data_IF_176850092166
#
_entry.id   IF_176850092166
#
_cell.length_a   1.000
_cell.length_b   1.000
_cell.length_c   1.000
_cell.angle_alpha   90.00
_cell.angle_beta   90.00
_cell.angle_gamma   90.00
#
_symmetry.space_group_name_H-M   'P 1'
#
loop_
_entity.id
_entity.type
_entity.pdbx_description
1 polymer ?
#
# COMPACT_ATOMS: atom_id res chain seq x y z
N UNK A 1 17.72 -1.23 -9.84
CA UNK A 1 17.22 -1.76 -11.38
C UNK A 1 16.95 -0.60 -12.24
N UNK A 2 17.51 -0.55 -13.75
CA UNK A 2 16.89 -0.13 -14.91
C UNK A 2 15.03 -0.12 -14.65
N UNK A 3 14.68 1.12 -14.36
CA UNK A 3 13.06 1.64 -15.15
C UNK A 3 12.78 1.07 -16.62
N UNK A 4 14.04 1.50 -17.38
CA UNK A 4 13.04 1.39 -18.94
C UNK A 4 13.57 -0.26 -19.54
N UNK A 5 13.69 -0.86 -18.89
CA UNK A 5 14.09 -2.21 -19.37
C UNK A 5 12.66 -2.74 -19.19
N UNK A 6 12.40 -2.50 -17.56
CA UNK A 6 11.45 -3.35 -16.79
C UNK A 6 10.04 -2.93 -17.69
N UNK A 7 9.88 -1.44 -18.54
CA UNK A 7 9.04 -0.74 -18.88
C UNK A 7 8.83 -1.52 -20.45
N UNK A 8 10.25 -1.62 -21.37
CA UNK A 8 9.57 -2.48 -22.21
C UNK A 8 9.30 -3.92 -22.21
N UNK A 9 9.89 -4.42 -21.23
CA UNK A 9 9.11 -5.86 -20.93
C UNK A 9 7.85 -6.03 -20.45
N UNK A 10 7.22 -4.54 -19.88
CA UNK A 10 5.83 -4.35 -19.40
C UNK A 10 5.22 -4.35 -20.83
N UNK A 11 5.68 -3.69 -21.69
CA UNK A 11 5.54 -3.06 -22.52
C UNK A 11 5.16 -4.44 -24.10
N UNK A 12 6.18 -5.30 -23.87
CA UNK A 12 6.08 -6.55 -24.68
C UNK A 12 4.65 -7.57 -24.39
N UNK A 13 4.65 -7.60 -22.66
CA UNK A 13 3.78 -8.21 -22.29
C UNK A 13 2.31 -7.96 -21.93
N UNK A 14 2.11 -6.80 -22.07
CA UNK A 14 0.42 -6.22 -22.51
C UNK A 14 0.61 -6.25 -23.96
N UNK A 15 1.16 -6.32 -24.68
CA UNK A 15 0.80 -6.39 -26.19
C UNK A 15 1.00 -7.69 -26.70
N UNK A 16 1.29 -8.81 -26.64
CA UNK A 16 1.35 -10.43 -26.54
C UNK A 16 0.48 -11.32 -26.16
N UNK A 17 0.75 -10.99 -24.38
CA UNK A 17 -0.38 -11.86 -23.69
C UNK A 17 -1.91 -10.54 -23.18
N UNK A 18 -1.89 -9.66 -23.81
CA UNK A 18 -2.77 -9.36 -23.70
C UNK A 18 -3.70 -8.40 -22.26
N UNK A 19 -2.31 -8.44 -21.46
CA UNK A 19 -2.98 -8.23 -20.03
C UNK A 19 -3.59 -6.97 -20.08
N UNK A 20 -4.33 -6.52 -18.82
CA UNK A 20 -5.05 -5.52 -18.64
C UNK A 20 -4.76 -4.99 -17.41
N UNK A 21 -4.32 -5.61 -16.18
CA UNK A 21 -4.05 -5.25 -15.09
C UNK A 21 -2.04 -5.98 -15.09
N UNK A 22 -1.51 -4.75 -14.31
CA UNK A 22 -0.24 -5.03 -13.77
C UNK A 22 -0.37 -4.90 -12.20
N UNK A 23 0.54 -5.61 -11.83
CA UNK A 23 1.08 -5.56 -9.93
C UNK A 23 2.61 -5.23 -10.00
N UNK A 24 2.61 -4.13 -9.54
CA UNK A 24 4.72 -4.41 -9.64
C UNK A 24 5.04 -4.50 -7.41
N UNK A 25 5.63 -5.52 -7.22
CA UNK A 25 5.76 -5.99 -5.83
C UNK A 25 7.53 -6.08 -6.21
N UNK A 26 8.09 -4.79 -5.49
CA UNK A 26 7.79 -3.65 -5.07
C UNK A 26 7.73 -2.89 -5.61
N UNK A 27 7.85 -1.37 -6.13
CA UNK A 27 7.80 -0.32 -6.89
C UNK A 27 9.28 0.27 -5.82
N UNK A 28 9.69 -0.03 -4.78
CA UNK A 28 10.54 0.56 -3.89
C UNK A 28 12.19 -0.05 -4.42
N UNK A 29 12.11 -1.38 -4.91
CA UNK A 29 13.07 -1.95 -4.90
C UNK A 29 13.84 -0.82 -6.40
N UNK A 30 13.32 -0.60 -7.21
CA UNK A 30 13.23 0.60 -8.35
C UNK A 30 14.22 2.13 -7.50
N UNK A 31 13.59 2.27 -6.43
CA UNK A 31 13.51 3.94 -5.94
C UNK A 31 14.96 3.70 -4.70
N UNK A 32 15.60 2.39 -4.41
CA UNK A 32 16.32 2.13 -3.45
C UNK A 32 17.53 2.61 -3.33
N UNK A 33 17.87 3.23 -1.87
CA UNK A 33 19.02 4.38 -1.91
C UNK A 33 19.45 5.83 -2.74
N UNK A 34 18.07 5.82 -3.23
CA UNK A 34 17.29 6.98 -4.06
C UNK A 34 15.85 7.08 -4.00
N UNK A 35 15.56 8.07 -2.64
CA UNK A 35 14.24 8.01 -2.13
C UNK A 35 13.78 9.17 -2.18
N UNK A 36 14.98 10.30 -2.90
CA UNK A 36 14.66 11.55 -3.34
C UNK A 36 14.07 11.42 -4.61
N UNK A 37 14.38 10.34 -5.43
CA UNK A 37 13.94 10.20 -7.02
C UNK A 37 12.48 9.07 -7.08
N UNK A 38 11.92 8.40 -6.05
CA UNK A 38 10.91 7.77 -5.82
C UNK A 38 9.56 8.32 -6.47
N UNK A 39 9.32 9.72 -6.02
CA UNK A 39 8.64 10.75 -7.15
C UNK A 39 8.47 10.59 -8.61
N UNK A 40 9.64 10.72 -9.18
CA UNK A 40 9.92 11.14 -10.40
C UNK A 40 10.11 9.41 -11.19
N UNK A 41 10.40 8.09 -10.58
CA UNK A 41 10.29 6.84 -10.91
C UNK A 41 8.42 6.43 -11.06
N UNK A 42 7.93 6.76 -9.75
CA UNK A 42 6.65 6.38 -9.61
C UNK A 42 5.72 7.36 -10.97
N UNK A 43 5.89 8.27 -10.83
CA UNK A 43 5.65 9.34 -12.42
C UNK A 43 5.40 8.60 -13.51
N UNK A 44 6.88 7.78 -14.03
CA UNK A 44 7.24 7.95 -14.72
C UNK A 44 6.41 5.85 -15.34
N UNK A 45 6.12 5.71 -14.45
CA UNK A 45 5.58 4.39 -14.32
C UNK A 45 3.88 4.36 -14.19
N UNK A 46 3.42 5.34 -13.32
CA UNK A 46 2.41 5.68 -13.73
C UNK A 46 1.42 6.15 -15.07
N UNK A 47 2.40 6.89 -15.51
CA UNK A 47 2.20 8.11 -16.94
C UNK A 47 2.19 6.59 -17.71
N UNK A 48 3.19 5.78 -17.82
CA UNK A 48 2.85 4.61 -18.84
C UNK A 48 2.16 3.63 -18.62
N UNK A 49 1.66 2.92 -17.20
CA UNK A 49 0.50 2.58 -17.81
C UNK A 49 -0.72 2.87 -18.16
N UNK A 50 -1.07 4.48 -17.65
CA UNK A 50 -1.89 5.03 -18.25
C UNK A 50 -2.23 5.42 -19.74
N UNK A 51 -1.08 5.33 -20.31
CA UNK A 51 -0.85 5.36 -21.91
C UNK A 51 -1.28 4.13 -22.48
N UNK A 52 -0.75 2.76 -21.51
CA UNK A 52 -1.37 1.69 -22.47
C UNK A 52 -2.59 1.43 -21.87
N UNK A 53 -3.32 1.71 -21.10
CA UNK A 53 -4.47 1.85 -20.82
C UNK A 53 -4.99 0.38 -19.84
N UNK A 54 -3.90 0.59 -18.62
CA UNK A 54 -3.50 -0.40 -17.39
C UNK A 54 -4.00 -0.07 -16.22
N UNK A 55 -4.45 -0.88 -15.56
CA UNK A 55 -5.27 -0.98 -14.45
C UNK A 55 -4.10 -1.53 -13.57
N UNK A 56 -3.31 -0.69 -12.54
CA UNK A 56 -1.66 -0.73 -12.11
C UNK A 56 -1.87 -0.69 -10.80
N UNK A 57 -1.35 -1.78 -9.86
CA UNK A 57 -1.17 -1.72 -8.37
C UNK A 57 0.53 -1.40 -8.05
N UNK A 58 0.91 -0.15 -7.71
CA UNK A 58 2.07 -0.13 -6.88
C UNK A 58 2.04 -1.01 -5.55
N UNK A 59 2.73 -1.63 -5.23
CA UNK A 59 3.48 -2.17 -3.80
C UNK A 59 4.37 -1.23 -3.52
N UNK A 60 4.33 -0.76 -2.64
CA UNK A 60 5.64 0.11 -1.53
C UNK A 60 5.66 0.00 -0.16
N UNK A 61 6.87 -0.59 0.62
CA UNK A 61 7.41 -0.69 1.45
C UNK A 61 8.14 0.52 2.34
N UNK A 62 7.61 1.22 3.56
CA UNK A 62 8.13 2.11 4.32
C UNK A 62 9.38 1.29 4.89
N UNK A 63 10.47 1.47 5.03
CA UNK A 63 11.52 0.81 5.93
C UNK A 63 12.16 1.61 6.95
N UNK A 64 11.60 3.28 7.05
CA UNK A 64 12.16 3.76 8.16
C UNK A 64 11.10 3.82 8.84
N UNK A 65 11.75 3.68 10.51
CA UNK A 65 10.73 3.53 12.04
C UNK A 65 10.36 4.84 12.30
N UNK A 66 10.06 6.11 11.09
CA UNK A 66 9.07 7.47 11.46
C UNK A 66 7.70 6.92 11.14
N UNK A 67 7.00 7.51 12.28
CA UNK A 67 5.44 7.26 12.28
C UNK A 67 4.62 6.93 11.31
N UNK A 68 3.47 6.20 10.97
CA UNK A 68 2.69 5.66 10.41
C UNK A 68 1.30 6.43 10.11
N UNK A 69 1.01 7.85 11.01
CA UNK A 69 0.61 8.51 10.99
C UNK A 69 0.72 9.77 10.30
N UNK A 70 1.39 9.92 8.63
CA UNK A 70 1.63 10.84 8.25
C UNK A 70 1.52 10.30 6.79
N UNK A 71 1.05 10.83 5.50
CA UNK A 71 0.76 10.55 4.51
C UNK A 71 1.73 9.81 3.46
N UNK A 72 3.17 10.42 4.14
CA UNK A 72 4.54 9.39 3.93
C UNK A 72 4.44 8.55 4.33
N UNK A 73 3.49 7.64 5.21
CA UNK A 73 3.52 6.33 5.35
C UNK A 73 3.20 5.35 4.12
N UNK A 74 2.69 5.92 2.89
CA UNK A 74 2.38 5.15 1.77
C UNK A 74 3.43 5.52 0.16
N UNK A 75 4.57 5.53 1.07
CA UNK A 75 5.72 5.44 0.13
C UNK A 75 7.01 6.71 0.37
N UNK A 76 6.26 7.56 1.27
CA UNK A 76 7.75 8.58 1.09
C UNK A 76 7.50 9.40 0.15
N UNK A 77 7.68 10.48 0.66
CA UNK A 77 7.77 11.82 -0.53
C UNK A 77 7.01 12.35 -1.55
N UNK A 78 5.44 12.31 -1.08
CA UNK A 78 4.40 12.68 -1.69
C UNK A 78 3.96 11.46 -3.18
N UNK A 79 4.41 10.23 -2.82
CA UNK A 79 3.98 9.48 -4.08
C UNK A 79 3.07 9.22 -4.18
N UNK A 80 2.06 8.81 -2.98
CA UNK A 80 0.35 8.86 -2.68
C UNK A 80 -0.16 10.05 -3.76
N UNK A 81 0.17 11.13 -3.90
CA UNK A 81 -0.60 12.12 -4.51
C UNK A 81 0.02 12.45 -5.99
N UNK A 82 0.58 11.48 -6.48
CA UNK A 82 0.52 11.19 -7.73
C UNK A 82 -0.52 9.73 -8.33
N UNK A 83 -0.94 8.82 -7.97
CA UNK A 83 -1.61 7.48 -8.06
C UNK A 83 -2.60 8.34 -7.78
N UNK A 84 -3.77 7.41 -8.29
CA UNK A 84 -5.45 7.88 -8.99
C UNK A 84 -5.95 7.31 -7.15
N UNK A 85 -5.11 6.76 -6.45
CA UNK A 85 -5.62 6.18 -5.36
C UNK A 85 -4.68 5.06 -4.52
N UNK A 86 -4.41 5.41 -3.15
CA UNK A 86 -3.54 4.88 -2.21
C UNK A 86 -4.58 4.05 -1.15
N UNK A 87 -3.78 2.80 -0.97
CA UNK A 87 -4.21 1.45 -0.07
C UNK A 87 -3.27 1.86 1.08
N UNK A 88 -3.25 2.30 2.95
CA UNK A 88 -2.53 2.18 3.57
C UNK A 88 -2.71 0.71 3.84
N UNK A 89 -1.64 0.05 4.18
CA UNK A 89 -1.57 -1.36 5.37
C UNK A 89 -0.87 -1.25 6.11
N UNK A 90 -1.16 -1.29 7.75
CA UNK A 90 -0.20 -1.12 8.96
C UNK A 90 -0.55 -2.16 9.47
N UNK A 91 0.80 -2.65 10.67
CA UNK A 91 0.87 -3.50 11.70
C UNK A 91 1.59 -2.89 12.63
N UNK A 92 1.11 -3.31 14.19
CA UNK A 92 1.05 -2.74 15.21
C UNK A 92 1.37 -3.71 16.44
N UNK A 93 2.42 -3.87 17.00
CA UNK A 93 2.84 -4.75 17.88
C UNK A 93 2.22 -4.43 19.31
N UNK A 94 1.67 -5.20 19.87
CA UNK A 94 1.15 -5.28 21.27
C UNK A 94 2.04 -5.31 22.57
N UNK A 95 2.15 -4.38 22.75
CA UNK A 95 3.55 -4.41 23.90
C UNK A 95 3.10 -4.05 25.22
N UNK A 96 2.13 -3.15 25.56
CA UNK A 96 1.68 -2.62 27.25
C UNK A 96 0.16 -3.61 27.14
N UNK A 97 0.12 -3.70 28.57
CA UNK A 97 -1.52 -3.94 29.60
C UNK A 97 -2.65 -3.51 28.63
N UNK A 98 -2.79 -1.57 28.62
CA UNK A 98 -3.39 -0.84 27.98
C UNK A 98 -3.95 -1.05 26.60
N UNK A 99 -2.86 -1.25 25.71
CA UNK A 99 -3.42 -2.05 24.14
C UNK A 99 -3.61 -3.04 24.55
N UNK A 100 -2.91 -4.15 25.18
CA UNK A 100 -3.95 -5.36 24.98
C UNK A 100 -5.38 -5.80 25.39
N UNK A 101 -5.65 -4.61 26.33
CA UNK A 101 -6.91 -3.99 26.74
C UNK A 101 -7.79 -3.71 25.54
N UNK A 102 -7.25 -2.18 25.18
CA UNK A 102 -7.38 -1.59 24.18
C UNK A 102 -7.96 -2.05 22.74
N UNK A 103 -7.26 -3.12 22.46
CA UNK A 103 -7.10 -4.09 21.34
C UNK A 103 -7.63 -5.43 21.36
N UNK A 104 -8.24 -6.09 22.53
CA UNK A 104 -8.12 -6.78 22.92
C UNK A 104 -7.55 -8.07 22.21
N UNK A 105 -6.46 -8.38 22.16
CA UNK A 105 -5.11 -8.90 21.85
C UNK A 105 -4.16 -9.16 23.01
N UNK A 106 -3.69 -10.02 23.13
CA UNK A 106 -2.24 -10.31 24.34
C UNK A 106 -1.06 -9.75 23.83
N UNK A 107 -0.21 -9.56 24.71
CA UNK A 107 0.73 -8.75 24.80
C UNK A 107 1.34 -9.54 24.16
N UNK A 108 2.17 -9.97 22.50
CA UNK A 108 2.90 -9.93 21.97
C UNK A 108 2.10 -10.20 20.27
N UNK A 109 1.08 -10.32 20.58
CA UNK A 109 -0.24 -9.87 19.62
C UNK A 109 0.11 -8.90 18.53
N UNK A 110 -0.12 -8.78 17.17
CA UNK A 110 -0.06 -7.92 15.81
C UNK A 110 -1.28 -8.21 15.45
N UNK A 111 -1.83 -6.63 15.72
CA UNK A 111 -3.02 -6.27 15.03
C UNK A 111 -2.75 -5.36 13.70
N UNK A 112 -3.36 -5.59 12.56
CA UNK A 112 -3.26 -5.10 11.93
C UNK A 112 -4.39 -4.13 11.33
N UNK A 113 -4.16 -2.77 10.11
CA UNK A 113 -5.12 -2.12 9.83
C UNK A 113 -4.85 -1.67 8.77
N UNK A 114 -6.16 -0.96 8.08
CA UNK A 114 -6.33 -0.79 6.70
C UNK A 114 -6.92 0.07 6.33
N UNK A 115 -6.97 1.00 5.25
CA UNK A 115 -7.73 2.37 5.27
C UNK A 115 -7.22 3.02 3.80
N UNK A 116 -8.26 3.54 3.29
CA UNK A 116 -8.11 3.96 1.94
C UNK A 116 -7.48 5.43 2.14
N UNK A 117 -6.48 6.02 2.08
CA UNK A 117 -5.99 7.08 2.47
C UNK A 117 -7.00 8.62 1.14
N UNK A 118 -6.87 8.05 0.18
CA UNK A 118 -7.27 8.59 -1.27
C UNK A 118 -7.78 8.18 -2.15
N UNK A 119 -8.79 8.47 -3.03
CA UNK A 119 -8.94 7.87 -3.92
C UNK A 119 -9.41 9.00 -5.09
N UNK A 120 -9.27 9.30 -6.42
CA UNK A 120 -9.60 10.16 -6.91
C UNK A 120 -11.12 9.62 -7.79
N UNK A 121 -11.18 8.50 -8.30
CA UNK A 121 -12.33 7.29 -9.09
C UNK A 121 -13.84 7.29 -8.81
N UNK A 122 -13.71 7.56 -7.19
CA UNK A 122 -15.04 7.26 -6.37
C UNK A 122 -14.84 7.97 -4.65
N UNK A 123 -15.95 8.23 -4.48
CA UNK A 123 -16.45 7.68 -2.70
C UNK A 123 -15.65 7.06 -2.21
N UNK A 124 -15.07 6.47 -0.98
CA UNK A 124 -14.52 5.66 -0.06
C UNK A 124 -14.88 5.70 1.14
N UNK A 125 -14.65 4.92 2.30
CA UNK A 125 -14.02 4.65 3.47
C UNK A 125 -13.20 5.61 3.60
N UNK A 126 -13.00 6.33 4.53
CA UNK A 126 -11.36 6.92 5.29
C UNK A 126 -11.51 6.52 6.79
N UNK A 127 -12.09 6.01 7.23
CA UNK A 127 -11.98 5.34 8.46
C UNK A 127 -10.87 3.78 8.39
N UNK A 128 -10.18 3.98 9.69
CA UNK A 128 -9.33 3.26 9.52
C UNK A 128 -9.89 1.55 10.03
N UNK A 129 -10.20 0.51 8.99
CA UNK A 129 -10.28 -1.05 9.14
C UNK A 129 -9.34 -1.79 10.25
N UNK A 130 -9.42 -2.66 10.86
CA UNK A 130 -8.61 -3.86 11.63
C UNK A 130 -9.37 -5.15 10.43
N UNK A 131 -8.41 -5.69 10.09
CA UNK A 131 -8.18 -6.79 9.44
C UNK A 131 -7.78 -7.76 9.82
N UNK A 132 -7.89 -9.61 9.30
CA UNK A 132 -6.79 -10.27 9.85
C UNK A 132 -6.40 -10.83 8.89
N UNK A 133 -5.46 -11.79 8.36
CA UNK A 133 -5.19 -13.01 7.50
C UNK A 133 -5.68 -13.90 7.36
N UNK A 134 -6.36 -14.50 7.24
CA UNK A 134 -6.78 -15.80 7.37
C UNK A 134 -5.53 -17.23 7.46
N UNK A 135 -5.38 -18.08 7.68
CA UNK A 135 -4.43 -19.08 7.64
C UNK A 135 -4.16 -19.52 5.76
N UNK A 136 -5.32 -19.40 5.39
CA UNK A 136 -5.43 -19.51 3.55
C UNK A 136 -4.79 -18.22 2.59
N UNK A 137 -4.16 -17.07 3.68
CA UNK A 137 -3.56 -16.08 3.15
C UNK A 137 -4.28 -15.07 2.96
N UNK A 138 -5.88 -15.04 3.27
CA UNK A 138 -6.63 -14.22 2.46
C UNK A 138 -6.59 -13.33 3.40
N UNK A 139 -7.14 -11.46 3.03
CA UNK A 139 -7.57 -11.12 3.83
C UNK A 139 -9.11 -10.68 4.59
N UNK A 140 -9.21 -10.93 5.99
CA UNK A 140 -10.57 -10.39 6.42
C UNK A 140 -11.12 -9.30 6.92
N UNK A 141 -11.51 -8.84 6.65
CA UNK A 141 -12.30 -7.02 6.95
C UNK A 141 -13.24 -7.61 8.55
N UNK A 142 -12.59 -6.59 9.14
CA UNK A 142 -13.34 -7.14 10.35
C UNK A 142 -14.24 -6.32 10.72
N UNK A 143 -14.02 -4.75 11.24
CA UNK A 143 -14.61 -3.95 11.85
C UNK A 143 -14.03 -2.54 11.72
N UNK A 144 -14.71 -1.49 11.74
CA UNK A 144 -13.66 -0.31 11.69
C UNK A 144 -13.15 -0.10 13.31
N UNK A 145 -12.17 0.86 13.43
CA UNK A 145 -11.23 0.56 14.42
C UNK A 145 -11.91 0.58 15.65
N UNK A 146 -12.85 2.26 15.57
CA UNK A 146 -13.86 2.91 16.22
C UNK A 146 -15.00 1.31 16.98
N UNK A 147 -15.38 0.85 16.02
CA UNK A 147 -16.49 -0.26 16.35
C UNK A 147 -15.36 -1.69 17.09
N UNK A 148 -14.48 -1.89 16.54
CA UNK A 148 -13.80 -2.91 17.03
C UNK A 148 -13.18 -2.69 18.47
N UNK A 149 -12.64 -1.66 18.81
CA UNK A 149 -12.63 -1.41 20.23
C UNK A 149 -13.82 -1.44 21.77
N UNK A 150 -14.61 -0.92 20.90
CA UNK A 150 -16.24 -0.97 21.90
C UNK A 150 -17.09 -2.35 21.82
N UNK A 151 -16.41 -3.05 21.31
CA UNK A 151 -17.61 -4.54 21.55
C UNK A 151 -16.83 -5.14 22.89
#
# INVERSE_FOLDING_TARGET
>A
ENPKALMETMAYAIKEKKITNVIIDSITGLYEHKEMMARQIVRQFFNFLKKWRQTGLFISQKRSAQASESVEAAGGLAVAHIVDGTIVVDKKLIMSQREASLYKKDIGDVIRFIRIDGCRLSGHDTRTWVFEITDAGTVEIIAPLSEYIRR
#
